data_IF_870642189763
#
_entry.id   IF_870642189763
#
_cell.length_a   1.000
_cell.length_b   1.000
_cell.length_c   1.000
_cell.angle_alpha   90.00
_cell.angle_beta   90.00
_cell.angle_gamma   90.00
#
_symmetry.space_group_name_H-M   'P 1'
#
loop_
_entity.id
_entity.type
_entity.pdbx_description
1 polymer ?
#
# COMPACT_ATOMS: atom_id res chain seq x y z
N UNK A 1 -0.16 -8.78 -0.72
CA UNK A 1 0.49 -7.40 -1.37
C UNK A 1 1.55 -7.01 -0.92
N UNK A 2 3.12 -6.76 -2.39
CA UNK A 2 4.30 -6.09 -2.05
C UNK A 2 4.13 -5.18 -3.22
N UNK A 3 5.55 -4.10 -3.02
CA UNK A 3 6.21 -3.21 -4.01
C UNK A 3 7.25 -2.52 -3.16
N UNK A 4 8.14 -2.55 -4.21
CA UNK A 4 9.46 -1.52 -3.87
C UNK A 4 9.51 -0.20 -3.65
N UNK A 5 9.66 0.46 -2.89
CA UNK A 5 9.29 2.28 -2.50
C UNK A 5 11.02 2.77 -2.61
N UNK A 6 10.92 3.79 -2.57
CA UNK A 6 12.07 4.61 -2.86
C UNK A 6 11.51 6.50 -2.75
N UNK A 7 10.80 6.70 -1.35
CA UNK A 7 10.53 7.66 -1.02
C UNK A 7 11.96 8.72 -0.69
N UNK A 8 11.04 9.89 -1.62
CA UNK A 8 12.52 11.25 -1.14
C UNK A 8 12.40 11.94 -0.31
N UNK A 9 11.15 12.11 0.83
CA UNK A 9 10.73 12.08 1.45
C UNK A 9 9.82 11.48 2.32
N UNK A 10 10.08 11.68 4.17
CA UNK A 10 9.29 10.51 4.59
C UNK A 10 8.45 11.41 5.84
N UNK A 11 8.42 12.23 5.44
CA UNK A 11 7.45 13.16 6.83
C UNK A 11 5.77 13.69 6.15
N UNK A 12 5.55 12.52 5.74
CA UNK A 12 4.26 13.05 5.18
C UNK A 12 3.47 11.69 5.21
N UNK A 13 1.56 11.81 4.56
CA UNK A 13 0.75 11.00 4.69
C UNK A 13 0.91 10.93 3.03
N UNK A 14 1.00 9.81 2.70
CA UNK A 14 0.77 9.16 1.16
C UNK A 14 0.56 8.34 1.30
N UNK A 15 -0.96 8.05 -0.12
CA UNK A 15 -1.33 6.71 -0.60
C UNK A 15 -0.37 6.21 -1.75
N UNK A 16 -0.22 4.78 -1.33
CA UNK A 16 0.36 4.07 -2.06
C UNK A 16 -0.38 3.27 -3.37
N UNK A 17 -0.98 2.41 -2.86
CA UNK A 17 -2.04 1.42 -3.77
C UNK A 17 -3.34 1.22 -2.99
N UNK A 18 -4.31 1.18 -3.58
CA UNK A 18 -5.89 0.83 -3.38
C UNK A 18 -6.57 0.71 -4.04
N UNK A 19 -7.99 1.11 -3.79
CA UNK A 19 -9.11 0.49 -4.63
C UNK A 19 -9.93 1.68 -4.46
N UNK A 20 -10.55 1.93 -5.66
CA UNK A 20 -11.84 2.83 -5.71
C UNK A 20 -12.56 2.38 -4.81
N UNK A 21 -13.47 3.71 -4.40
CA UNK A 21 -14.61 3.43 -3.21
C UNK A 21 -15.85 2.65 -3.43
N UNK A 22 -16.05 2.58 -4.98
CA UNK A 22 -17.46 1.84 -5.42
C UNK A 22 -18.51 2.00 -4.53
N UNK A 23 -19.05 3.12 -4.56
CA UNK A 23 -20.31 3.76 -3.38
C UNK A 23 -20.04 3.68 -2.05
N UNK A 24 -18.94 3.03 -1.64
CA UNK A 24 -18.25 2.61 -0.12
C UNK A 24 -17.58 3.96 0.91
N UNK A 25 -18.25 4.07 1.69
CA UNK A 25 -17.17 4.95 2.55
C UNK A 25 -15.91 5.10 2.97
N UNK A 26 -15.48 3.72 2.43
CA UNK A 26 -13.96 2.75 3.14
C UNK A 26 -13.55 1.56 1.94
N UNK A 27 -12.05 1.84 1.71
CA UNK A 27 -11.76 1.01 1.03
C UNK A 27 -10.06 0.58 1.70
N UNK A 28 -9.55 -0.69 1.18
CA UNK A 28 -8.14 -1.39 1.47
C UNK A 28 -7.01 -0.37 0.45
N UNK A 29 -6.52 0.03 1.48
CA UNK A 29 -5.13 0.73 0.81
C UNK A 29 -3.84 0.81 1.42
N UNK A 30 -2.75 0.60 0.54
CA UNK A 30 -1.41 0.42 1.46
C UNK A 30 -1.46 2.34 1.51
N UNK A 31 -0.64 2.86 2.83
CA UNK A 31 0.00 4.43 2.72
C UNK A 31 1.37 4.52 3.26
N UNK A 32 1.44 5.45 3.38
CA UNK A 32 2.93 5.71 3.94
C UNK A 32 1.93 6.75 4.81
N UNK A 33 2.85 6.84 6.31
CA UNK A 33 2.26 7.84 7.23
C UNK A 33 4.18 8.08 7.87
N UNK A 34 4.57 9.53 8.01
CA UNK A 34 5.64 9.38 8.45
C UNK A 34 6.68 8.35 8.13
N UNK A 35 6.66 8.25 6.91
CA UNK A 35 7.94 6.96 6.65
C UNK A 35 7.34 5.48 7.10
N UNK A 36 6.18 5.11 7.76
CA UNK A 36 6.20 4.04 8.56
C UNK A 36 4.69 3.38 7.34
N UNK A 37 5.15 2.39 6.67
CA UNK A 37 3.86 1.30 5.80
C UNK A 37 2.50 1.34 6.72
N UNK A 38 1.66 1.38 6.58
CA UNK A 38 0.49 1.19 6.75
C UNK A 38 -0.65 0.42 6.14
N UNK A 39 -1.29 -0.46 6.69
CA UNK A 39 -2.30 -1.48 5.24
C UNK A 39 -3.70 -0.75 6.13
N UNK A 40 -4.44 -0.50 5.22
CA UNK A 40 -5.52 -0.52 5.60
C UNK A 40 -6.82 -1.45 5.46
N UNK A 41 -7.58 -2.08 6.22
CA UNK A 41 -8.50 -3.50 5.96
C UNK A 41 -9.65 -2.77 6.43
N UNK A 42 -10.67 -2.12 5.84
CA UNK A 42 -12.33 -1.97 6.80
C UNK A 42 -12.99 -3.03 6.89
N UNK A 43 -13.36 -2.94 7.55
CA UNK A 43 -14.99 -4.42 7.34
C UNK A 43 -14.23 -5.68 8.48
N UNK A 44 -12.82 -5.60 8.58
CA UNK A 44 -12.63 -6.41 10.03
C UNK A 44 -13.08 -6.28 11.40
N UNK A 45 -12.79 -7.54 11.96
CA UNK A 45 -12.69 -6.84 13.50
C UNK A 45 -11.54 -6.70 14.07
N UNK A 46 -10.89 -5.69 14.77
CA UNK A 46 -9.36 -5.14 15.33
C UNK A 46 -9.41 -3.79 15.31
N UNK A 47 -8.11 -3.09 14.87
CA UNK A 47 -8.06 -1.47 14.54
C UNK A 47 -8.35 -1.09 13.01
N UNK A 48 -8.33 -1.75 12.36
CA UNK A 48 -9.24 -1.51 10.37
C UNK A 48 -7.37 -0.61 9.90
N UNK A 49 -6.30 -0.39 10.72
CA UNK A 49 -4.88 -0.37 10.26
C UNK A 49 -3.88 -0.83 11.27
N UNK A 50 -3.43 -1.23 10.06
CA UNK A 50 -1.94 -2.30 10.53
C UNK A 50 -0.67 -1.54 10.36
N UNK A 51 0.16 -1.07 11.30
CA UNK A 51 1.09 -0.85 10.71
C UNK A 51 2.24 -1.56 11.01
N UNK A 52 3.52 -1.05 9.83
CA UNK A 52 5.21 -1.84 10.16
C UNK A 52 5.65 -2.14 11.58
N UNK A 53 5.34 -0.65 11.89
CA UNK A 53 6.69 -0.20 13.27
C UNK A 53 7.24 0.41 12.61
N UNK A 54 8.12 0.19 11.31
CA UNK A 54 9.80 0.19 11.01
C UNK A 54 9.36 1.36 9.83
N UNK A 55 9.81 2.52 10.16
CA UNK A 55 10.05 3.49 9.20
C UNK A 55 11.33 3.31 8.00
N UNK A 56 10.37 3.66 6.67
CA UNK A 56 11.58 4.00 5.73
C UNK A 56 12.62 4.98 5.31
N UNK A 57 13.69 4.29 4.89
CA UNK A 57 14.73 5.35 4.64
C UNK A 57 14.79 6.16 3.14
N UNK A 58 14.76 7.75 3.49
CA UNK A 58 14.51 7.84 2.26
C UNK A 58 15.98 7.52 1.26
N UNK A 59 15.28 8.18 0.51
CA UNK A 59 16.12 7.78 -1.02
C UNK A 59 16.85 6.33 -1.30
N UNK A 60 16.37 5.36 -0.36
CA UNK A 60 16.85 4.08 -0.48
C UNK A 60 15.63 3.57 -1.04
N UNK A 61 16.37 2.13 -2.14
CA UNK A 61 15.07 1.30 -2.64
C UNK A 61 14.69 0.43 -1.46
N UNK A 62 13.23 -0.11 -0.92
CA UNK A 62 13.10 -0.61 0.16
C UNK A 62 11.90 -1.99 -0.28
N UNK A 63 11.84 -2.99 0.00
CA UNK A 63 11.06 -3.86 -0.73
C UNK A 63 9.69 -3.55 0.77
N UNK A 64 8.71 -3.32 0.51
CA UNK A 64 7.10 -3.72 0.99
C UNK A 64 6.03 -4.82 0.89
N UNK A 65 6.38 -5.01 2.01
CA UNK A 65 5.21 -6.51 1.99
C UNK A 65 3.95 -6.62 2.99
N UNK A 66 2.45 -6.75 3.01
CA UNK A 66 1.99 -7.09 4.12
C UNK A 66 1.24 -8.57 3.68
N UNK A 67 0.79 -9.38 4.18
CA UNK A 67 0.21 -10.18 4.25
C UNK A 67 -0.71 -10.26 4.99
N UNK A 68 -2.28 -11.02 4.30
CA UNK A 68 -3.47 -11.22 5.53
C UNK A 68 -4.02 -12.16 5.08
N UNK A 69 -4.02 -13.30 5.89
CA UNK A 69 -4.46 -14.91 5.63
C UNK A 69 -5.06 -15.31 6.90
N UNK A 70 -6.25 -16.06 7.08
CA UNK A 70 -6.46 -16.56 8.70
C UNK A 70 -6.32 -15.79 9.97
N UNK A 71 -6.85 -14.62 9.71
CA UNK A 71 -7.37 -13.65 10.85
C UNK A 71 -5.73 -13.29 11.22
N UNK A 72 -4.50 -13.12 10.31
CA UNK A 72 -3.20 -12.56 10.60
C UNK A 72 -2.37 -11.56 9.73
N UNK A 73 -2.49 -10.24 10.41
CA UNK A 73 -1.30 -9.37 9.23
C UNK A 73 -0.09 -9.39 9.66
N UNK A 74 1.01 -9.92 8.42
CA UNK A 74 2.08 -9.53 8.76
C UNK A 74 2.53 -8.45 7.67
N UNK A 75 3.73 -7.95 8.47
CA UNK A 75 4.39 -6.82 7.59
C UNK A 75 5.81 -7.24 7.34
N UNK A 76 6.34 -6.67 6.41
CA UNK A 76 7.76 -6.95 6.20
C UNK A 76 8.22 -6.02 5.48
N UNK A 77 9.33 -5.65 5.46
CA UNK A 77 10.68 -5.04 5.04
C UNK A 77 11.81 -5.57 4.87
N UNK A 78 12.30 -5.32 2.96
CA UNK A 78 13.56 -6.20 2.83
C UNK A 78 13.28 -7.71 3.02
N UNK A 79 11.93 -7.87 3.24
CA UNK A 79 11.97 -9.84 3.36
C UNK A 79 11.85 -9.72 4.89
N UNK A 80 12.32 -8.99 5.76
CA UNK A 80 12.40 -9.21 7.73
C UNK A 80 10.71 -8.79 7.81
N UNK A 81 10.49 -9.63 8.85
CA UNK A 81 9.49 -9.69 9.67
C UNK A 81 9.32 -8.08 10.65
N UNK A 82 8.50 -6.95 10.21
CA UNK A 82 8.45 -6.38 11.09
C UNK A 82 7.49 -6.24 12.20
N UNK A 83 6.14 -6.18 11.76
CA UNK A 83 4.94 -6.57 12.92
C UNK A 83 4.55 -7.64 12.67
N UNK A 84 3.46 -8.16 13.22
CA UNK A 84 2.60 -9.03 12.96
C UNK A 84 1.11 -8.72 14.51
N UNK A 85 0.39 -8.76 13.43
CA UNK A 85 -0.70 -8.84 14.43
C UNK A 85 -1.87 -10.04 14.31
N UNK A 86 -2.06 -10.75 14.80
CA UNK A 86 -3.31 -12.02 15.33
C UNK A 86 -4.87 -11.99 16.03
N UNK A 87 -6.01 -12.73 15.75
CA UNK A 87 -7.23 -12.49 16.48
C UNK A 87 -7.83 -11.71 14.92
N UNK A 88 -7.91 -11.44 14.08
CA UNK A 88 -8.56 -10.39 13.12
C UNK A 88 -9.66 -11.24 12.92
N UNK A 89 -10.78 -11.12 13.35
CA UNK A 89 -12.29 -11.33 12.61
C UNK A 89 -12.71 -10.76 11.23
N UNK A 90 -13.63 -11.13 11.32
CA UNK A 90 -14.69 -10.69 9.65
C UNK A 90 -13.66 -10.49 8.81
N UNK A 91 -14.88 -9.84 7.46
CA UNK A 91 -14.18 -10.00 6.77
C UNK A 91 -13.74 -8.48 5.97
N UNK A 92 -12.75 -8.18 5.64
CA UNK A 92 -12.32 -6.82 5.12
C UNK A 92 -13.30 -6.38 3.57
N UNK A 93 -13.84 -5.01 3.29
CA UNK A 93 -13.96 -4.51 2.27
C UNK A 93 -12.74 -5.07 1.04
N UNK A 94 -13.17 -5.53 0.46
CA UNK A 94 -12.03 -5.98 -0.81
C UNK A 94 -12.54 -5.29 -2.24
N UNK A 95 -13.61 -4.83 -1.88
CA UNK A 95 -14.05 -4.11 -3.11
C UNK A 95 -13.32 -4.59 -4.81
N UNK A 96 -13.71 -6.03 -4.67
CA UNK A 96 -13.11 -6.58 -5.59
C UNK A 96 -13.27 -6.12 -6.61
N UNK A 97 -14.30 -5.74 -7.72
CA UNK A 97 -14.91 -4.99 -8.78
C UNK A 97 -14.40 -3.85 -9.00
N UNK A 98 -14.21 -3.37 -8.02
CA UNK A 98 -13.22 -1.90 -7.91
C UNK A 98 -12.00 -1.58 -8.88
N UNK A 99 -11.54 -0.70 -9.51
CA UNK A 99 -10.59 0.13 -9.79
C UNK A 99 -9.10 -0.32 -8.77
N UNK A 100 -8.46 -0.85 -9.28
CA UNK A 100 -6.87 -0.35 -7.94
C UNK A 100 -6.43 0.60 -8.86
N UNK A 101 -5.83 1.52 -7.84
CA UNK A 101 -5.15 2.78 -7.98
C UNK A 101 -3.70 2.65 -7.63
N UNK A 102 -2.81 3.28 -8.18
CA UNK A 102 -1.36 3.11 -7.79
C UNK A 102 -0.57 4.73 -8.15
N UNK A 103 -0.35 5.25 -6.69
CA UNK A 103 0.23 6.60 -6.76
C UNK A 103 -0.26 7.41 -6.46
N UNK A 104 -1.70 7.59 -5.81
CA UNK A 104 -2.40 8.47 -5.41
C UNK A 104 -2.57 9.25 -4.04
N UNK A 105 -2.05 10.67 -4.24
CA UNK A 105 -2.18 11.56 -3.41
C UNK A 105 -3.51 12.01 -2.72
N UNK A 106 -3.65 12.52 -1.34
CA UNK A 106 -4.69 12.76 -0.13
C UNK A 106 -5.56 13.63 -0.82
N UNK A 107 -5.26 14.29 -2.07
CA UNK A 107 -6.77 15.47 -2.26
C UNK A 107 -7.03 15.69 -4.16
N UNK A 108 -6.01 13.83 -4.80
CA UNK A 108 -6.83 14.62 -6.11
C UNK A 108 -6.67 13.26 -7.34
N UNK A 109 -7.29 13.14 -8.27
CA UNK A 109 -7.58 12.17 -9.07
C UNK A 109 -6.40 11.47 -9.67
N UNK A 110 -6.39 10.53 -9.99
CA UNK A 110 -5.38 9.99 -10.67
C UNK A 110 -4.29 9.68 -11.75
N UNK A 111 -3.18 8.93 -11.05
CA UNK A 111 -2.19 8.26 -12.07
C UNK A 111 -2.38 6.97 -12.49
N UNK A 112 -2.74 6.70 -13.77
CA UNK A 112 -2.71 5.74 -14.69
C UNK A 112 -3.56 4.14 -14.09
N UNK A 113 -4.90 4.55 -14.90
CA UNK A 113 -5.69 3.68 -14.78
C UNK A 113 -4.21 2.24 -15.74
N UNK A 114 -3.75 1.21 -14.92
CA UNK A 114 -2.84 0.18 -14.86
C UNK A 114 -4.23 -1.01 -15.93
N UNK A 115 -4.46 -0.51 -16.92
CA UNK A 115 -4.76 -1.69 -17.98
C UNK A 115 -3.37 -2.88 -17.86
N UNK A 116 -3.75 -4.46 -17.58
CA UNK A 116 -2.74 -5.35 -17.67
C UNK A 116 -1.53 -5.43 -18.92
N UNK A 117 -0.96 -4.34 -19.36
CA UNK A 117 -0.06 -5.13 -20.63
C UNK A 117 1.51 -5.55 -19.78
N UNK A 118 1.65 -7.06 -19.83
CA UNK A 118 2.88 -7.35 -19.07
C UNK A 118 4.36 -7.29 -20.46
N UNK A 119 4.84 -6.31 -20.07
CA UNK A 119 6.31 -5.91 -20.86
C UNK A 119 6.74 -5.03 -20.20
N UNK A 120 7.99 -4.47 -19.63
CA UNK A 120 8.66 -3.56 -19.38
C UNK A 120 8.51 -2.56 -18.18
N UNK A 121 9.87 -3.25 -17.00
CA UNK A 121 9.64 -2.36 -15.68
C UNK A 121 10.23 -0.79 -16.03
N UNK A 122 8.61 0.34 -16.04
CA UNK A 122 8.88 1.29 -16.18
C UNK A 122 8.83 1.80 -14.68
N UNK A 123 9.77 2.38 -14.60
CA UNK A 123 9.71 2.90 -13.03
C UNK A 123 8.85 4.29 -13.44
N UNK A 124 7.29 4.41 -12.66
CA UNK A 124 6.71 5.69 -12.77
C UNK A 124 7.38 6.24 -11.91
N UNK A 125 8.61 7.35 -12.87
CA UNK A 125 8.59 8.85 -12.15
C UNK A 125 7.84 9.56 -12.64
N UNK A 126 7.03 9.72 -11.20
CA UNK A 126 6.37 11.28 -11.50
C UNK A 126 7.32 12.31 -11.08
N UNK A 127 7.78 13.09 -12.21
CA UNK A 127 8.33 14.58 -11.93
C UNK A 127 7.71 15.44 -10.95
N UNK A 128 6.42 15.54 -10.79
CA UNK A 128 5.64 16.50 -9.42
C UNK A 128 5.81 15.78 -8.65
N UNK A 129 5.95 14.35 -7.92
CA UNK A 129 5.49 13.29 -6.80
C UNK A 129 7.15 12.87 -5.92
N UNK A 130 7.12 13.01 -5.18
CA UNK A 130 8.42 12.83 -3.71
C UNK A 130 8.44 10.95 -3.82
N UNK A 131 7.73 10.07 -4.57
CA UNK A 131 8.07 8.54 -3.89
C UNK A 131 8.13 7.76 -5.67
N UNK A 132 9.17 7.23 -5.73
CA UNK A 132 8.87 5.94 -6.71
C UNK A 132 8.16 5.22 -6.52
N UNK A 133 7.93 3.77 -7.07
CA UNK A 133 7.18 2.70 -6.67
C UNK A 133 7.53 1.93 -8.36
N UNK A 134 7.86 0.59 -7.98
CA UNK A 134 8.12 -0.42 -8.74
C UNK A 134 7.09 -1.59 -8.59
N UNK A 135 6.37 -2.33 -9.60
CA UNK A 135 5.45 -3.57 -8.97
C UNK A 135 5.91 -4.47 -9.56
N UNK A 136 6.25 -6.20 -9.11
CA UNK A 136 6.36 -7.04 -9.14
C UNK A 136 4.67 -7.57 -9.43
N UNK A 137 4.52 -8.37 -10.74
CA UNK A 137 3.52 -9.16 -11.03
C UNK A 137 3.94 -10.69 -10.33
N UNK A 138 3.22 -11.12 -9.52
CA UNK A 138 2.99 -12.22 -8.87
C UNK A 138 1.61 -13.09 -9.73
#
# INVERSE_FOLDING_TARGET
>A
MALWLNPTTVSQRRWLVGRDKEGQTSHWLLRLRDGIPELALPGVSGPGIYSADTALIANTWQHVAFTFANGTVIAYINGDETRRYSGIGGQFNANASASKTVGRSVDGPDISHITSNPVLFVPFINPSREISIKRFLI
#
